data_IF_967176874138
#
_entry.id   IF_967176874138
#
_cell.length_a   1.000
_cell.length_b   1.000
_cell.length_c   1.000
_cell.angle_alpha   90.00
_cell.angle_beta   90.00
_cell.angle_gamma   90.00
#
_symmetry.space_group_name_H-M   'P 1'
#
loop_
_entity.id
_entity.type
_entity.pdbx_description
1 polymer ?
#
# COMPACT_ATOMS: atom_id res chain seq x y z
N UNK A 1 -2.44 -33.35 8.51
CA UNK A 1 -1.14 -32.83 8.55
C UNK A 1 -1.25 -31.59 9.14
N UNK A 2 -1.35 -31.48 10.50
CA UNK A 2 -1.58 -30.18 11.14
C UNK A 2 -0.40 -29.36 10.45
N UNK A 3 -0.11 -28.50 9.82
CA UNK A 3 0.91 -27.43 9.49
C UNK A 3 0.75 -26.66 10.96
N UNK A 4 1.90 -26.76 11.70
CA UNK A 4 1.87 -25.80 12.70
C UNK A 4 1.85 -24.82 11.85
N UNK A 5 0.72 -23.51 12.72
CA UNK A 5 0.43 -22.40 12.38
C UNK A 5 1.43 -21.48 12.50
N UNK A 6 2.87 -21.55 11.93
CA UNK A 6 3.59 -20.27 12.44
C UNK A 6 3.05 -19.02 11.84
N UNK A 7 2.16 -18.26 13.02
CA UNK A 7 1.81 -17.19 13.13
C UNK A 7 2.83 -16.07 12.78
N UNK A 8 2.64 -16.08 11.53
CA UNK A 8 3.35 -14.81 10.66
C UNK A 8 3.15 -13.47 11.52
N UNK A 9 3.56 -13.23 12.89
CA UNK A 9 2.83 -11.29 12.93
C UNK A 9 3.69 -10.59 12.54
N UNK A 10 2.84 -9.78 11.71
CA UNK A 10 3.56 -8.79 10.68
C UNK A 10 4.40 -7.88 11.92
N UNK A 11 5.58 -7.37 11.14
CA UNK A 11 6.37 -6.36 11.97
C UNK A 11 5.82 -4.57 11.29
N UNK A 12 6.04 -3.74 11.88
CA UNK A 12 6.00 -2.50 11.76
C UNK A 12 6.71 -1.91 10.99
N UNK A 13 6.85 -1.16 9.80
CA UNK A 13 7.95 -0.59 9.07
C UNK A 13 8.29 0.79 9.62
N UNK A 14 6.56 1.15 9.81
CA UNK A 14 6.23 2.91 9.82
C UNK A 14 5.10 3.03 10.60
N UNK A 15 4.93 4.21 11.06
CA UNK A 15 3.35 4.80 11.05
C UNK A 15 3.65 5.56 10.49
N UNK A 16 2.12 5.68 9.65
CA UNK A 16 2.24 6.63 8.57
C UNK A 16 1.10 7.68 8.89
N UNK A 17 0.52 7.90 10.07
CA UNK A 17 0.02 8.83 10.81
C UNK A 17 1.23 10.30 11.01
N UNK A 18 0.10 10.71 10.15
CA UNK A 18 1.08 12.43 9.51
C UNK A 18 2.52 12.47 9.23
N UNK A 19 2.25 11.42 8.39
CA UNK A 19 3.55 11.02 7.58
C UNK A 19 3.64 11.55 5.76
N UNK A 20 4.52 12.29 6.01
CA UNK A 20 4.69 13.00 4.28
C UNK A 20 4.45 12.39 3.24
N UNK A 21 4.12 12.61 2.56
CA UNK A 21 3.70 11.89 1.26
C UNK A 21 5.18 11.51 0.74
N UNK A 22 6.27 12.45 0.39
CA UNK A 22 7.68 11.68 -0.12
C UNK A 22 8.43 11.01 1.43
N UNK A 23 8.31 11.25 2.21
CA UNK A 23 8.65 9.88 2.88
C UNK A 23 7.95 8.52 3.29
N UNK A 24 6.68 8.79 2.99
CA UNK A 24 5.68 7.46 2.09
C UNK A 24 6.43 6.94 1.24
N UNK A 25 6.80 7.45 0.22
CA UNK A 25 7.10 7.43 -1.30
C UNK A 25 8.76 6.17 -0.37
N UNK A 26 9.42 7.27 0.07
CA UNK A 26 10.55 5.89 0.30
C UNK A 26 10.64 5.35 1.29
N UNK A 27 9.65 4.76 1.95
CA UNK A 27 9.23 3.30 2.81
C UNK A 27 8.77 2.39 1.90
N UNK A 28 7.71 2.44 0.79
CA UNK A 28 7.45 2.07 -0.36
C UNK A 28 8.59 1.77 -0.84
N UNK A 29 9.58 2.02 -1.23
CA UNK A 29 10.85 1.92 -2.23
C UNK A 29 11.58 0.63 -1.82
N UNK A 30 11.31 0.40 -0.27
CA UNK A 30 12.00 -0.84 0.20
C UNK A 30 12.02 -1.65 0.37
N UNK A 31 10.61 -2.09 -0.66
CA UNK A 31 9.72 -3.21 -0.98
C UNK A 31 9.10 -3.50 -2.04
N UNK A 32 8.15 -4.56 -2.23
CA UNK A 32 7.04 -4.36 -2.80
C UNK A 32 5.63 -4.57 -2.07
N UNK A 33 5.12 -3.53 -2.38
CA UNK A 33 4.15 -3.28 -1.71
C UNK A 33 2.35 -4.28 -2.60
N UNK A 34 1.26 -4.92 -2.11
CA UNK A 34 0.10 -5.18 -2.90
C UNK A 34 -0.15 -4.60 -3.90
N UNK A 35 0.37 -3.63 -4.63
CA UNK A 35 -0.24 -2.73 -5.61
C UNK A 35 0.88 -2.82 -7.14
N UNK A 36 2.24 -3.40 -6.20
CA UNK A 36 3.41 -3.68 -7.07
C UNK A 36 3.09 -4.87 -7.78
N UNK A 37 2.13 -6.04 -7.14
CA UNK A 37 1.88 -7.15 -7.70
C UNK A 37 1.60 -7.26 -9.30
N UNK A 38 0.92 -6.34 -9.59
CA UNK A 38 0.22 -6.71 -10.77
C UNK A 38 0.91 -6.15 -11.85
N UNK A 39 2.12 -5.31 -11.72
CA UNK A 39 3.23 -4.82 -12.46
C UNK A 39 4.07 -5.99 -12.80
N UNK A 40 4.32 -6.20 -12.03
CA UNK A 40 5.34 -7.55 -11.48
C UNK A 40 4.86 -9.05 -12.82
N UNK A 41 3.69 -9.07 -12.41
CA UNK A 41 3.27 -10.29 -12.95
C UNK A 41 2.50 -9.67 -14.50
N UNK A 42 2.99 -8.37 -15.13
CA UNK A 42 2.44 -7.86 -16.29
C UNK A 42 1.19 -8.07 -16.84
N UNK A 43 0.21 -7.71 -15.90
CA UNK A 43 -0.82 -7.50 -15.86
C UNK A 43 -1.72 -6.16 -15.03
N UNK A 44 -0.39 -5.21 -15.07
CA UNK A 44 -1.12 -3.61 -14.79
C UNK A 44 -1.50 -3.10 -15.94
N UNK A 45 -2.86 -2.32 -15.93
CA UNK A 45 -2.87 -1.04 -17.10
C UNK A 45 -2.00 0.26 -17.07
N UNK A 46 -1.10 0.26 -15.74
CA UNK A 46 -0.89 1.58 -15.29
C UNK A 46 0.76 1.38 -15.73
N UNK A 47 1.65 0.56 -15.07
CA UNK A 47 3.14 0.26 -15.22
C UNK A 47 3.71 -1.13 -15.19
N UNK A 48 4.79 -1.23 -15.87
CA UNK A 48 5.08 -2.85 -16.30
C UNK A 48 6.43 -2.93 -15.16
N UNK A 49 6.31 -4.01 -15.29
CA UNK A 49 7.50 -4.55 -13.97
C UNK A 49 8.96 -3.77 -14.58
N UNK A 50 9.85 -3.18 -15.74
CA UNK A 50 10.39 -2.51 -15.80
C UNK A 50 10.24 -1.35 -15.13
N UNK A 51 8.93 -0.58 -15.29
CA UNK A 51 8.86 0.67 -14.52
C UNK A 51 8.99 0.54 -12.83
N UNK A 52 8.67 -0.69 -12.53
CA UNK A 52 8.76 -0.90 -11.13
C UNK A 52 10.06 -1.10 -10.52
N UNK A 53 11.14 -1.62 -11.69
CA UNK A 53 12.33 -1.99 -11.17
C UNK A 53 13.12 -0.34 -10.97
N UNK A 54 12.69 0.27 -11.94
CA UNK A 54 13.26 2.06 -12.25
C UNK A 54 12.81 2.57 -10.72
N UNK A 55 11.46 2.26 -10.32
CA UNK A 55 11.39 3.48 -9.72
C UNK A 55 11.70 2.82 -8.45
N UNK A 56 11.94 1.31 -7.58
CA UNK A 56 12.08 1.27 -6.83
C UNK A 56 13.81 0.94 -7.10
N UNK A 57 14.93 1.18 -7.49
CA UNK A 57 16.12 2.01 -7.78
C UNK A 57 16.10 3.43 -7.75
N UNK A 58 15.17 3.98 -7.78
CA UNK A 58 15.19 5.73 -8.06
C UNK A 58 16.21 5.93 -9.44
N UNK A 59 16.38 5.31 -10.07
CA UNK A 59 16.75 5.76 -11.82
C UNK A 59 15.38 6.67 -12.20
N UNK A 60 14.59 6.28 -12.11
CA UNK A 60 13.52 7.19 -13.09
C UNK A 60 12.28 7.00 -12.00
N UNK A 61 12.07 8.17 -11.25
CA UNK A 61 10.64 8.55 -9.95
C UNK A 61 9.67 8.42 -11.03
N UNK A 62 8.80 7.12 -10.64
CA UNK A 62 7.19 7.29 -11.07
C UNK A 62 6.90 8.48 -10.92
N UNK A 63 6.69 9.54 -11.75
CA UNK A 63 6.25 10.75 -11.59
C UNK A 63 4.71 10.31 -11.80
N UNK A 64 3.79 10.33 -10.72
CA UNK A 64 2.29 10.15 -11.15
C UNK A 64 2.23 11.76 -11.05
N UNK A 65 1.99 11.82 -12.70
CA UNK A 65 1.64 13.15 -12.84
C UNK A 65 0.82 14.24 -12.11
N UNK A 66 0.53 15.54 -12.06
CA UNK A 66 -0.48 16.08 -11.54
C UNK A 66 -1.53 15.93 -12.35
N UNK A 67 -1.83 15.59 -13.49
CA UNK A 67 -2.90 14.88 -13.95
C UNK A 67 -4.30 13.88 -13.32
N UNK A 68 -3.56 12.94 -12.02
CA UNK A 68 -4.38 12.49 -11.19
C UNK A 68 -3.98 12.78 -9.83
N UNK A 69 -4.54 14.15 -9.65
CA UNK A 69 -4.75 14.67 -8.50
C UNK A 69 -6.15 14.72 -8.11
N UNK A 70 -6.98 14.72 -8.86
CA UNK A 70 -8.30 15.11 -8.77
C UNK A 70 -8.89 13.28 -8.26
N UNK A 71 -8.50 12.27 -8.88
CA UNK A 71 -8.69 11.41 -8.71
C UNK A 71 -7.95 10.47 -7.65
N UNK A 72 -7.02 11.08 -6.57
CA UNK A 72 -6.68 10.65 -5.78
C UNK A 72 -7.12 11.80 -4.75
N UNK A 73 -7.86 12.76 -4.76
CA UNK A 73 -8.35 13.57 -4.01
C UNK A 73 -10.08 12.97 -4.09
N UNK A 74 -10.71 12.78 -4.96
CA UNK A 74 -11.79 11.97 -4.62
C UNK A 74 -11.79 10.28 -4.01
N UNK A 75 -10.88 9.74 -4.62
CA UNK A 75 -10.73 8.23 -3.67
C UNK A 75 -10.84 8.90 -2.33
N UNK A 76 -9.75 9.55 -1.73
CA UNK A 76 -9.56 10.34 -0.21
C UNK A 76 -10.77 10.59 0.36
N UNK A 77 -11.52 11.83 -0.34
CA UNK A 77 -13.13 11.81 0.08
C UNK A 77 -13.98 11.16 0.30
N UNK A 78 -13.97 9.76 -1.11
CA UNK A 78 -14.89 9.21 -1.01
C UNK A 78 -14.92 8.14 -0.22
N UNK A 79 -13.40 7.53 0.46
CA UNK A 79 -13.05 6.85 1.51
C UNK A 79 -13.95 6.77 2.71
N UNK A 80 -13.76 7.65 3.16
CA UNK A 80 -14.80 8.45 4.84
C UNK A 80 -16.35 7.83 4.19
N UNK A 81 -16.92 8.41 3.49
CA UNK A 81 -18.16 7.78 3.12
C UNK A 81 -18.52 6.64 2.74
N UNK A 82 -17.55 5.73 1.99
CA UNK A 82 -17.62 4.18 2.09
C UNK A 82 -17.44 3.30 3.36
N UNK A 83 -16.77 4.06 4.28
CA UNK A 83 -16.43 3.63 5.41
C UNK A 83 -17.71 3.71 6.59
N UNK A 84 -18.16 5.07 6.45
CA UNK A 84 -19.66 5.14 6.90
C UNK A 84 -21.07 4.17 6.29
N UNK A 85 -21.05 4.62 5.36
CA UNK A 85 -22.25 3.42 4.63
C UNK A 85 -22.12 1.97 4.83
N UNK A 86 -20.98 1.16 4.94
CA UNK A 86 -20.50 0.26 5.42
C UNK A 86 -21.01 -0.52 6.54
N UNK A 87 -20.36 0.46 7.50
CA UNK A 87 -20.66 1.04 8.98
C UNK A 87 -22.22 0.54 9.19
N UNK A 88 -23.72 1.76 8.87
CA UNK A 88 -24.48 2.07 9.34
C UNK A 88 -24.97 0.68 8.34
N UNK A 89 -24.89 0.08 6.84
CA UNK A 89 -25.46 -1.32 6.86
C UNK A 89 -25.45 -2.65 7.21
N UNK A 90 -24.04 -2.77 7.69
CA UNK A 90 -23.31 -3.81 8.54
C UNK A 90 -23.54 -3.22 10.05
N UNK A 91 -23.21 -2.73 10.82
CA UNK A 91 -23.03 -2.75 11.83
C UNK A 91 -21.63 -2.75 12.44
N UNK A 92 -21.05 -3.24 11.86
CA UNK A 92 -19.49 -3.92 11.67
C UNK A 92 -18.48 -2.38 12.25
N UNK A 93 -17.98 -2.48 13.02
CA UNK A 93 -16.86 -1.33 13.50
C UNK A 93 -15.59 -1.18 12.57
N UNK A 94 -15.33 0.00 12.31
CA UNK A 94 -14.20 0.56 11.15
C UNK A 94 -13.91 1.38 12.06
N UNK A 95 -12.33 1.12 11.57
CA UNK A 95 -10.99 1.69 12.61
C UNK A 95 -9.80 1.78 11.57
N UNK A 96 -8.94 3.03 11.58
CA UNK A 96 -7.73 3.13 10.65
C UNK A 96 -6.88 2.35 11.77
N UNK A 97 -5.80 1.69 11.05
CA UNK A 97 -4.33 1.17 11.50
C UNK A 97 -3.43 2.05 10.96
N UNK A 98 -3.01 2.74 10.18
CA UNK A 98 -2.41 3.63 9.73
C UNK A 98 -0.87 2.98 9.80
N UNK A 99 -0.20 1.92 9.87
CA UNK A 99 0.59 1.21 9.81
C UNK A 99 1.49 0.84 8.35
N UNK A 100 2.72 1.23 8.49
CA UNK A 100 2.65 0.24 6.92
C UNK A 100 4.05 -1.53 7.71
N UNK A 101 3.96 -2.34 7.51
CA UNK A 101 3.89 -3.30 7.86
C UNK A 101 4.86 -4.14 6.87
N UNK A 102 5.59 -4.68 7.40
CA UNK A 102 7.09 -5.86 6.58
C UNK A 102 6.65 -7.61 7.26
N UNK A 103 6.83 -8.62 6.07
CA UNK A 103 6.78 -9.46 6.51
C UNK A 103 7.99 -10.12 7.37
N UNK A 104 7.95 -10.77 8.42
CA UNK A 104 8.93 -10.83 9.88
C UNK A 104 10.14 -11.75 8.54
N UNK A 105 9.98 -12.38 7.80
CA UNK A 105 10.89 -13.82 7.21
C UNK A 105 11.28 -13.29 5.76
N UNK A 106 10.36 -12.81 5.28
CA UNK A 106 10.56 -12.26 3.60
C UNK A 106 10.15 -10.65 3.90
N UNK A 107 10.97 -9.77 4.49
CA UNK A 107 11.05 -8.73 4.44
C UNK A 107 11.20 -7.68 3.71
N UNK A 108 10.77 -8.22 2.04
CA UNK A 108 10.95 -7.35 0.89
C UNK A 108 9.13 -7.23 1.09
N UNK A 109 8.53 -7.90 1.32
CA UNK A 109 6.83 -7.71 1.36
C UNK A 109 6.51 -6.96 2.25
N UNK A 110 6.07 -6.02 1.40
CA UNK A 110 4.84 -4.78 2.16
C UNK A 110 4.05 -4.60 2.31
N UNK A 111 3.23 -4.38 3.32
CA UNK A 111 1.75 -4.08 3.50
C UNK A 111 1.29 -2.49 3.67
N UNK A 112 0.53 -1.81 3.43
CA UNK A 112 0.57 -0.37 3.89
C UNK A 112 -0.88 -0.93 4.38
N UNK A 113 -1.22 -0.25 5.48
CA UNK A 113 -2.47 -0.77 6.27
C UNK A 113 -3.43 0.53 6.87
N UNK A 114 -4.05 1.09 5.76
CA UNK A 114 -4.84 2.53 6.51
C UNK A 114 -5.87 2.20 8.00
#
# INVERSE_FOLDING_TARGET
MAVASESYAPSVLVSTEGLPEKDWLEYRRRGIGGSDAAAILGISPFATARDLYYDKLKIVPFDGSESNWVAKKMGHLLEDLVAEIFHVKTGYRIYQIKKMFYHPVHTFMLADID
#
